data_IF_552297722898
#
_entry.id   IF_552297722898
#
_cell.length_a   1.000
_cell.length_b   1.000
_cell.length_c   1.000
_cell.angle_alpha   90.00
_cell.angle_beta   90.00
_cell.angle_gamma   90.00
#
_symmetry.space_group_name_H-M   'P 1'
#
loop_
_entity.id
_entity.type
_entity.pdbx_description
1 polymer ?
#
# COMPACT_ATOMS: atom_id res chain seq x y z
N UNK A 1 7.47 22.47 4.21
CA UNK A 1 6.88 21.27 4.66
C UNK A 1 6.83 20.02 3.42
N UNK A 2 8.39 19.51 3.10
CA UNK A 2 7.72 18.33 2.85
C UNK A 2 6.81 16.92 3.01
N UNK A 3 6.01 16.50 2.50
CA UNK A 3 5.27 15.28 3.17
C UNK A 3 5.85 13.95 2.63
N UNK A 4 7.04 13.68 3.54
CA UNK A 4 7.48 12.52 3.19
C UNK A 4 6.09 11.05 3.67
N UNK A 5 5.91 10.31 2.34
CA UNK A 5 4.97 9.42 2.12
C UNK A 5 5.76 7.75 2.44
N UNK A 6 6.43 7.54 3.55
CA UNK A 6 7.19 6.53 3.44
C UNK A 6 6.75 5.36 2.59
N UNK A 7 7.62 4.22 2.32
CA UNK A 7 6.81 3.11 2.04
C UNK A 7 7.12 2.20 3.00
N UNK A 8 5.79 1.35 3.06
CA UNK A 8 5.67 0.90 4.38
C UNK A 8 4.80 -0.74 4.19
N UNK A 9 5.29 -1.94 5.02
CA UNK A 9 4.74 -3.05 4.82
C UNK A 9 3.59 -3.01 6.01
N UNK A 10 2.42 -3.84 5.69
CA UNK A 10 1.39 -4.28 6.30
C UNK A 10 1.50 -4.27 7.95
N UNK A 11 2.44 -5.64 8.03
CA UNK A 11 3.49 -5.43 9.43
C UNK A 11 3.58 -3.97 10.49
N UNK A 12 3.68 -3.39 9.86
CA UNK A 12 4.18 -1.65 10.05
C UNK A 12 3.25 -1.00 10.31
N UNK A 13 2.04 -1.34 9.40
CA UNK A 13 1.25 0.07 9.49
C UNK A 13 0.60 0.71 11.04
N UNK A 14 0.85 -0.38 12.15
CA UNK A 14 0.65 0.24 13.40
C UNK A 14 1.26 1.24 14.37
N UNK A 15 2.66 1.42 13.43
CA UNK A 15 3.35 2.41 13.64
C UNK A 15 2.69 3.62 12.92
N UNK A 16 2.22 3.69 12.29
CA UNK A 16 1.65 5.26 11.35
C UNK A 16 -0.13 5.38 12.12
N UNK A 17 -0.30 4.40 13.08
CA UNK A 17 -1.71 4.85 13.14
C UNK A 17 -1.49 5.91 13.78
N UNK A 18 -3.45 6.74 13.45
CA UNK A 18 -3.27 8.16 14.18
C UNK A 18 -3.83 8.18 15.60
N UNK A 19 -3.48 7.02 16.13
CA UNK A 19 -3.29 6.56 17.65
C UNK A 19 -1.93 7.18 18.26
N UNK A 20 -1.04 7.10 17.30
CA UNK A 20 0.56 7.02 18.09
C UNK A 20 0.53 8.64 17.56
N UNK A 21 0.51 9.04 18.70
CA UNK A 21 0.39 10.90 19.03
C UNK A 21 1.71 11.81 18.47
N UNK A 22 2.43 10.85 17.80
CA UNK A 22 3.92 11.48 17.38
C UNK A 22 3.35 12.78 16.55
N UNK A 23 3.97 14.14 16.53
CA UNK A 23 3.64 14.86 16.13
C UNK A 23 4.60 15.07 14.37
N UNK A 24 5.47 14.55 14.57
CA UNK A 24 6.50 14.51 13.58
C UNK A 24 6.35 13.00 12.25
N UNK A 25 5.09 12.28 12.92
CA UNK A 25 5.45 11.16 12.01
C UNK A 25 3.72 11.73 11.09
N UNK A 26 3.65 11.08 9.84
CA UNK A 26 2.86 11.14 8.72
C UNK A 26 1.72 9.73 8.75
N UNK A 27 1.08 10.06 9.08
CA UNK A 27 -0.41 8.86 8.88
C UNK A 27 -0.51 8.18 7.49
N UNK A 28 0.14 9.00 6.74
CA UNK A 28 0.16 8.66 5.18
C UNK A 28 1.39 7.93 5.01
N UNK A 29 1.10 6.48 4.68
CA UNK A 29 1.88 5.59 3.92
C UNK A 29 1.80 5.10 2.57
N UNK A 30 2.92 4.79 1.64
CA UNK A 30 2.83 3.79 0.63
C UNK A 30 3.07 2.62 0.68
N UNK A 31 1.63 1.78 0.14
CA UNK A 31 2.09 0.22 -0.04
C UNK A 31 2.00 -0.53 -1.34
N UNK A 32 2.69 -1.24 -1.87
CA UNK A 32 2.47 -1.98 -2.86
C UNK A 32 2.08 -3.15 -2.49
N UNK A 33 1.21 -3.84 -2.95
CA UNK A 33 0.73 -4.74 -3.28
C UNK A 33 -0.32 -5.31 -4.44
N UNK A 34 -0.74 -6.93 -4.80
CA UNK A 34 -1.14 -7.48 -5.90
C UNK A 34 -2.89 -7.08 -5.24
N UNK A 35 -4.00 -6.72 -6.14
CA UNK A 35 -5.10 -6.91 -6.09
C UNK A 35 -5.76 -7.96 -5.80
N UNK A 36 -5.93 -8.47 -4.58
CA UNK A 36 -7.00 -10.13 -4.66
C UNK A 36 -8.27 -9.67 -4.19
N UNK A 37 -9.04 -8.70 -3.97
CA UNK A 37 -10.27 -8.64 -3.98
C UNK A 37 -10.79 -7.37 -4.55
N UNK A 38 -11.82 -6.88 -4.24
CA UNK A 38 -12.50 -5.74 -5.18
C UNK A 38 -13.87 -6.15 -4.39
N UNK A 39 -14.34 -5.09 -3.44
CA UNK A 39 -15.54 -5.01 -3.15
C UNK A 39 -16.49 -3.76 -3.09
N UNK A 40 -16.77 -2.77 -3.93
CA UNK A 40 -17.10 -1.82 -4.20
C UNK A 40 -16.50 -0.67 -3.68
N UNK A 41 -16.80 -0.15 -2.47
CA UNK A 41 -15.90 1.15 -2.08
C UNK A 41 -14.22 0.40 -1.31
N UNK A 42 -14.35 -1.39 -0.81
CA UNK A 42 -13.15 -1.59 -0.09
C UNK A 42 -12.02 -2.88 -1.57
N UNK A 43 -11.10 -2.32 -1.13
CA UNK A 43 -10.13 -3.51 -1.69
C UNK A 43 -9.03 -4.13 -1.08
N UNK A 44 -8.84 -5.63 -1.39
CA UNK A 44 -7.52 -6.02 -0.83
C UNK A 44 -6.62 -6.60 -1.17
N UNK A 45 -5.28 -5.63 -1.26
CA UNK A 45 -4.22 -5.84 -1.57
C UNK A 45 -3.74 -6.80 -0.59
N UNK A 46 -2.70 -7.80 -1.99
CA UNK A 46 -1.88 -8.84 -0.85
C UNK A 46 -0.73 -8.00 -1.04
N UNK A 47 0.58 -8.35 0.09
CA UNK A 47 1.88 -7.48 -0.17
C UNK A 47 3.03 -8.99 -0.04
N UNK A 48 2.38 -9.60 -1.50
CA UNK A 48 3.26 -11.14 -1.32
C UNK A 48 3.09 -11.97 -0.16
N UNK A 49 4.58 -12.13 0.80
CA UNK A 49 4.43 -12.91 1.93
C UNK A 49 3.89 -12.30 3.38
N UNK A 50 4.07 -10.58 2.80
CA UNK A 50 3.75 -10.18 4.14
C UNK A 50 2.58 -9.92 4.75
N UNK A 51 1.38 -10.42 4.18
CA UNK A 51 0.39 -10.89 4.63
C UNK A 51 -0.80 -9.34 3.57
N UNK A 52 -2.14 -9.63 3.81
CA UNK A 52 -2.68 -8.68 3.22
C UNK A 52 -3.33 -7.06 4.08
N UNK A 53 -3.71 -6.38 3.28
CA UNK A 53 -4.18 -4.95 4.04
C UNK A 53 -5.53 -4.85 3.13
N UNK A 54 -6.17 -4.44 3.81
CA UNK A 54 -7.71 -3.71 3.60
C UNK A 54 -7.67 -2.41 3.24
N UNK A 55 -7.93 -1.88 2.27
CA UNK A 55 -7.88 -0.52 1.38
C UNK A 55 -9.62 0.19 1.25
N UNK A 56 -9.43 1.08 1.85
CA UNK A 56 -10.85 1.73 1.79
C UNK A 56 -10.47 2.77 0.83
N UNK A 57 -11.48 2.48 -0.72
CA UNK A 57 -11.24 2.82 -2.16
C UNK A 57 -12.10 4.37 -2.12
N UNK A 58 -11.91 5.15 -2.98
CA UNK A 58 -12.52 6.31 -3.22
C UNK A 58 -13.46 5.87 -4.85
N UNK A 59 -14.34 6.56 -5.12
CA UNK A 59 -15.06 6.58 -6.48
C UNK A 59 -14.11 6.57 -7.60
N UNK A 60 -12.91 7.56 -6.94
CA UNK A 60 -12.00 7.77 -8.09
C UNK A 60 -11.16 6.58 -8.46
N UNK A 61 -10.63 5.56 -7.88
CA UNK A 61 -9.64 4.60 -7.41
C UNK A 61 -10.46 3.49 -8.31
N UNK A 62 -9.55 3.63 -9.81
CA UNK A 62 -9.89 2.52 -10.58
C UNK A 62 -8.67 1.11 -10.58
N UNK A 63 -8.47 0.28 -9.08
CA UNK A 63 -8.03 -0.88 -9.37
C UNK A 63 -8.15 -1.31 -9.84
N UNK A 64 -7.92 -2.38 -10.47
CA UNK A 64 -7.83 -3.81 -11.13
C UNK A 64 -7.84 -4.90 -10.40
N UNK A 65 -8.50 -5.71 -10.64
CA UNK A 65 -8.22 -6.95 -10.20
C UNK A 65 -6.93 -7.88 -10.84
N UNK A 66 -6.12 -8.49 -9.89
CA UNK A 66 -4.99 -9.02 -10.36
C UNK A 66 -3.53 -8.39 -10.74
N UNK A 67 -4.23 -7.04 -11.14
CA UNK A 67 -2.77 -6.22 -11.30
C UNK A 67 -2.19 -4.98 -10.03
N UNK A 68 -0.65 -5.47 -10.14
CA UNK A 68 0.27 -5.05 -9.04
C UNK A 68 -0.28 -3.38 -9.23
N UNK A 69 -0.35 -2.82 -7.72
CA UNK A 69 -0.81 -1.51 -7.64
C UNK A 69 0.06 -1.10 -6.45
N UNK A 70 0.69 0.39 -6.68
CA UNK A 70 1.40 0.96 -5.21
C UNK A 70 0.23 1.91 -5.24
N UNK A 71 -0.06 1.67 -4.06
CA UNK A 71 -1.16 2.91 -3.02
C UNK A 71 -0.78 3.58 -1.99
N UNK A 72 -0.97 4.96 -2.16
CA UNK A 72 -0.89 6.11 -1.18
C UNK A 72 -1.60 6.24 0.03
N UNK A 73 -2.03 5.96 0.93
CA UNK A 73 -3.33 6.15 1.62
C UNK A 73 -3.16 6.96 3.12
N UNK A 74 -4.31 7.05 4.21
CA UNK A 74 -3.88 7.03 5.22
C UNK A 74 -4.22 5.80 5.93
N UNK A 75 -3.77 5.26 7.27
CA UNK A 75 -4.04 4.30 7.93
C UNK A 75 -5.14 4.51 9.17
N UNK A 76 -5.74 3.80 8.77
CA UNK A 76 -7.33 4.08 9.38
C UNK A 76 -7.32 2.52 10.50
N UNK A 77 -8.54 2.68 10.75
CA UNK A 77 -9.16 1.45 11.68
C UNK A 77 -10.32 0.90 10.34
N UNK A 78 -10.17 -0.25 10.59
CA UNK A 78 -11.83 -0.90 9.84
C UNK A 78 -12.33 -1.99 10.57
N UNK A 79 -13.60 -1.96 10.81
CA UNK A 79 -13.87 -2.59 11.63
C UNK A 79 -14.98 -3.83 11.62
N UNK A 80 -13.42 -5.04 12.30
CA UNK A 80 -13.54 -6.31 12.03
C UNK A 80 -12.21 -6.44 11.50
N UNK A 81 -11.45 -5.93 10.76
CA UNK A 81 -10.56 -6.64 10.02
C UNK A 81 -9.09 -6.00 10.60
N UNK A 82 -9.05 -4.95 11.16
CA UNK A 82 -8.04 -4.33 12.15
C UNK A 82 -7.38 -2.95 11.11
N UNK A 83 -6.55 -2.83 10.94
CA UNK A 83 -5.58 -1.76 10.25
C UNK A 83 -6.17 -2.07 8.68
N UNK A 84 -6.33 -0.57 8.35
CA UNK A 84 -6.55 -0.73 7.07
C UNK A 84 -6.22 0.31 6.49
N UNK A 85 -6.35 0.77 5.19
CA UNK A 85 -5.84 2.22 4.36
C UNK A 85 -6.93 2.90 3.67
N UNK A 86 -6.61 4.04 3.97
CA UNK A 86 -7.82 5.22 3.07
C UNK A 86 -7.12 5.85 2.24
N UNK A 87 -7.38 5.20 0.76
CA UNK A 87 -6.89 5.78 -0.12
C UNK A 87 -6.61 7.27 -0.58
N UNK A 88 -5.29 7.67 -1.04
CA UNK A 88 -5.50 9.21 -1.03
C UNK A 88 -4.97 9.01 -2.59
N UNK A 89 -4.14 8.47 -3.26
CA UNK A 89 -4.05 7.84 -4.47
C UNK A 89 -3.47 6.27 -4.91
N UNK A 90 -3.46 5.84 -6.44
CA UNK A 90 -3.01 4.65 -6.74
C UNK A 90 -2.25 5.22 -7.70
N UNK A 91 -1.21 3.88 -8.18
CA UNK A 91 -0.34 3.81 -9.18
C UNK A 91 -0.35 1.95 -9.28
N UNK A 92 -0.81 2.00 -11.24
CA UNK A 92 -0.76 0.93 -11.03
C UNK A 92 0.51 0.35 -12.31
N UNK A 93 1.18 -0.95 -11.24
CA UNK A 93 2.10 -1.36 -12.29
C UNK A 93 2.04 -1.98 -13.16
N UNK A 94 0.68 -2.46 -13.27
CA UNK A 94 0.83 -3.65 -14.70
C UNK A 94 0.25 -4.84 -13.88
N UNK A 95 0.79 -5.85 -14.60
CA UNK A 95 0.70 -7.48 -14.54
C UNK A 95 1.76 -8.14 -13.74
N UNK A 96 1.35 -8.46 -12.51
CA UNK A 96 3.08 -9.02 -11.59
C UNK A 96 3.82 -10.17 -12.38
N UNK A 97 3.27 -10.40 -13.31
CA UNK A 97 3.92 -11.25 -14.23
C UNK A 97 5.02 -11.01 -15.09
N UNK A 98 4.59 -9.32 -15.52
CA UNK A 98 5.71 -8.47 -16.46
C UNK A 98 6.77 -8.08 -15.69
N UNK A 99 6.25 -7.88 -14.16
CA UNK A 99 7.22 -7.08 -12.98
C UNK A 99 8.26 -8.46 -12.78
N UNK A 100 7.40 -9.69 -13.00
CA UNK A 100 8.70 -10.84 -12.50
C UNK A 100 9.56 -11.01 -13.39
N UNK A 101 9.08 -10.65 -15.01
CA UNK A 101 10.16 -10.89 -15.56
C UNK A 101 10.98 -9.70 -16.14
N UNK A 102 10.60 -8.67 -15.91
CA UNK A 102 11.37 -7.55 -15.87
C UNK A 102 12.36 -7.08 -15.09
N UNK A 103 12.39 -8.17 -13.34
CA UNK A 103 12.90 -7.87 -12.32
C UNK A 103 12.98 -8.99 -11.43
N UNK A 104 13.57 -9.96 -11.73
CA UNK A 104 14.07 -11.00 -10.31
C UNK A 104 14.72 -10.38 -9.59
N UNK A 105 14.86 -9.34 -8.89
CA UNK A 105 15.51 -9.06 -8.10
C UNK A 105 15.03 -8.07 -7.17
N UNK A 106 13.50 -7.76 -7.42
CA UNK A 106 12.46 -6.69 -6.59
C UNK A 106 12.25 -7.90 -5.37
N UNK A 107 12.44 -8.94 -4.94
CA UNK A 107 13.24 -9.52 -3.62
C UNK A 107 14.31 -9.50 -2.96
N UNK A 108 15.12 -9.06 -3.86
CA UNK A 108 16.63 -8.51 -2.98
C UNK A 108 16.51 -7.19 -2.95
N UNK A 109 17.20 -7.00 -1.80
CA UNK A 109 17.41 -5.85 -0.64
C UNK A 109 17.79 -4.12 -0.48
N UNK A 110 18.56 -4.56 -2.31
CA UNK A 110 19.04 -3.01 -2.05
C UNK A 110 18.81 -2.13 -3.56
N UNK A 111 17.75 -2.53 -3.75
CA UNK A 111 17.23 -1.00 -4.96
C UNK A 111 15.96 -0.18 -4.43
N UNK A 112 15.91 -0.45 -2.76
CA UNK A 112 14.70 0.07 -2.44
C UNK A 112 15.09 1.88 -2.16
N UNK A 113 16.62 2.10 -2.79
CA UNK A 113 16.93 3.70 -2.59
C UNK A 113 16.74 4.41 -3.40
N UNK A 114 16.69 4.02 -4.93
CA UNK A 114 16.51 4.63 -6.21
C UNK A 114 15.17 5.42 -6.70
N UNK A 115 14.41 4.66 -5.67
CA UNK A 115 12.66 5.82 -5.73
C UNK A 115 12.13 6.54 -4.79
N UNK A 116 13.53 6.96 -4.17
CA UNK A 116 13.39 7.94 -2.87
C UNK A 116 14.71 8.54 -2.98
N UNK A 117 14.58 9.45 -3.73
CA UNK A 117 15.06 10.77 -4.12
C UNK A 117 14.16 11.76 -5.07
#
# INVERSE_FOLDING_TARGET
MSLQTPRVLPAHLHAFHPSNANPHVTNTVRILGTVTALRGDTATITCGDNGDVTLILKPDSHLQMGKLVEVVGKVTDVEGQGLGVRVLGSFDWGNPSDCGMLFPSFLDRELWLMVVL
#
